data_IF_428275887188
#
_entry.id   IF_428275887188
#
_cell.length_a   1.000
_cell.length_b   1.000
_cell.length_c   1.000
_cell.angle_alpha   90.00
_cell.angle_beta   90.00
_cell.angle_gamma   90.00
#
_symmetry.space_group_name_H-M   'P 1'
#
loop_
_entity.id
_entity.type
_entity.pdbx_description
1 polymer ?
#
# COMPACT_ATOMS: atom_id res chain seq x y z
N UNK A 1 6.86 -66.65 -64.26
CA UNK A 1 5.48 -67.12 -64.01
C UNK A 1 5.07 -66.14 -62.90
N UNK A 2 4.28 -65.43 -62.88
CA UNK A 2 3.68 -64.64 -61.45
C UNK A 2 4.49 -63.61 -61.05
N UNK A 3 4.50 -62.22 -61.25
CA UNK A 3 4.53 -60.89 -60.91
C UNK A 3 3.88 -60.53 -59.88
N UNK A 4 4.38 -60.53 -58.25
CA UNK A 4 3.40 -59.48 -57.50
C UNK A 4 4.03 -58.12 -57.57
N UNK A 5 3.49 -57.07 -57.64
CA UNK A 5 3.48 -55.49 -57.35
C UNK A 5 3.34 -55.50 -55.96
N UNK A 6 3.62 -54.96 -55.60
CA UNK A 6 3.23 -54.10 -53.83
C UNK A 6 2.99 -52.66 -54.20
N UNK A 7 1.92 -52.27 -53.73
CA UNK A 7 1.58 -51.13 -53.47
C UNK A 7 2.08 -50.21 -52.59
N UNK A 8 2.53 -49.08 -52.58
CA UNK A 8 3.17 -48.13 -51.78
C UNK A 8 2.29 -47.33 -51.37
N UNK A 9 1.35 -47.79 -50.14
CA UNK A 9 0.27 -46.67 -49.84
C UNK A 9 1.33 -45.22 -49.33
N UNK A 10 1.09 -44.30 -49.83
CA UNK A 10 1.92 -42.91 -49.21
C UNK A 10 0.73 -42.36 -47.91
N UNK A 11 0.93 -42.47 -46.85
CA UNK A 11 0.24 -42.04 -45.49
C UNK A 11 1.01 -41.17 -45.46
N UNK A 12 0.82 -39.80 -46.14
CA UNK A 12 1.37 -38.76 -45.47
C UNK A 12 0.48 -38.31 -44.20
N UNK A 13 0.45 -38.33 -42.75
CA UNK A 13 -0.09 -37.90 -41.31
C UNK A 13 0.03 -36.61 -41.73
N UNK A 14 -1.14 -35.89 -41.41
CA UNK A 14 -1.06 -34.27 -41.08
C UNK A 14 -1.50 -34.38 -39.09
N UNK A 15 -0.19 -34.26 -38.78
CA UNK A 15 -0.22 -33.73 -37.70
C UNK A 15 -1.03 -32.29 -37.43
N UNK A 16 -1.41 -31.90 -36.88
CA UNK A 16 -2.44 -30.64 -36.50
C UNK A 16 -1.06 -30.08 -35.16
N UNK A 17 -0.27 -29.44 -35.53
CA UNK A 17 0.56 -28.04 -35.05
C UNK A 17 -0.37 -27.72 -33.71
N UNK A 18 -0.47 -28.32 -32.44
CA UNK A 18 -1.66 -27.69 -31.19
C UNK A 18 0.01 -26.88 -30.94
N UNK A 19 0.60 -26.14 -31.70
CA UNK A 19 1.34 -24.91 -30.44
C UNK A 19 0.06 -24.28 -30.12
N UNK A 20 -0.67 -25.14 -29.10
CA UNK A 20 -1.33 -23.49 -28.08
C UNK A 20 -0.30 -22.56 -27.66
N UNK A 21 -0.54 -21.52 -28.37
CA UNK A 21 0.02 -20.65 -27.38
C UNK A 21 -0.65 -20.26 -26.19
N UNK A 22 -0.49 -20.31 -24.95
CA UNK A 22 -0.09 -20.56 -23.96
C UNK A 22 -0.27 -18.96 -23.70
N UNK A 23 -1.16 -17.61 -23.72
CA UNK A 23 -0.74 -16.56 -23.32
C UNK A 23 -0.85 -16.64 -21.85
N UNK A 24 0.75 -16.38 -21.79
CA UNK A 24 0.47 -16.08 -20.26
C UNK A 24 0.20 -14.56 -19.83
N UNK A 25 -0.96 -14.98 -19.54
CA UNK A 25 -1.86 -14.01 -18.71
C UNK A 25 -0.84 -13.65 -17.83
N UNK A 26 -0.02 -12.16 -17.23
CA UNK A 26 0.42 -12.01 -16.51
C UNK A 26 -0.73 -12.01 -15.16
N UNK A 27 -0.57 -12.56 -14.13
CA UNK A 27 -1.80 -12.34 -13.17
C UNK A 27 -1.50 -10.94 -12.71
N UNK A 28 -3.04 -10.25 -12.18
CA UNK A 28 -2.69 -9.54 -11.92
C UNK A 28 -3.22 -9.15 -10.41
N UNK A 29 -2.33 -8.44 -9.36
CA UNK A 29 -3.09 -8.65 -7.88
C UNK A 29 -3.55 -6.97 -7.99
N UNK A 30 -4.38 -6.50 -6.80
CA UNK A 30 -5.03 -5.39 -6.68
C UNK A 30 -4.38 -5.01 -5.24
N UNK A 31 -3.64 -4.33 -4.99
CA UNK A 31 -3.12 -4.35 -3.52
C UNK A 31 -3.89 -2.62 -2.98
N UNK A 32 -4.75 -2.23 -1.71
CA UNK A 32 -5.21 -1.21 -1.43
C UNK A 32 -4.30 -1.00 -0.20
N UNK A 33 -4.50 0.42 0.04
CA UNK A 33 -3.78 0.83 1.44
C UNK A 33 -5.26 2.01 2.15
N UNK A 34 -5.37 2.09 3.15
CA UNK A 34 -6.61 3.13 3.63
C UNK A 34 -6.09 3.37 5.28
N UNK A 35 -6.07 4.49 5.87
CA UNK A 35 -5.97 5.00 7.02
C UNK A 35 -7.23 5.15 7.85
N UNK A 36 -7.86 4.21 8.23
CA UNK A 36 -9.50 4.00 8.90
C UNK A 36 -9.70 4.97 10.01
N UNK A 37 -8.66 5.58 10.72
CA UNK A 37 -8.40 5.87 11.76
C UNK A 37 -10.17 5.71 12.70
N UNK A 38 -9.24 4.28 13.10
CA UNK A 38 -10.35 3.39 14.20
C UNK A 38 -11.38 2.23 13.10
N UNK A 39 -10.67 1.28 13.31
CA UNK A 39 -11.32 0.04 12.99
C UNK A 39 -12.28 -0.67 13.46
N UNK A 40 -12.96 -0.32 14.72
CA UNK A 40 -14.25 -0.98 14.97
C UNK A 40 -14.77 0.80 14.69
N UNK A 41 -14.62 2.34 14.46
CA UNK A 41 -15.67 3.08 13.73
C UNK A 41 -15.83 2.85 12.69
N UNK A 42 -14.75 2.77 11.63
CA UNK A 42 -15.39 2.46 10.65
C UNK A 42 -16.35 0.69 9.91
N UNK A 43 -15.79 -0.09 10.97
CA UNK A 43 -16.87 -1.72 10.75
C UNK A 43 -18.36 -0.82 10.82
N UNK A 44 -17.93 -0.19 11.85
CA UNK A 44 -20.03 0.45 12.08
C UNK A 44 -20.19 0.84 11.07
N UNK A 45 -19.44 1.46 10.04
CA UNK A 45 -19.75 2.17 8.55
C UNK A 45 -20.31 1.75 7.49
N UNK A 46 -20.05 -0.15 7.58
CA UNK A 46 -20.43 -0.62 6.13
C UNK A 46 -18.59 -1.22 6.05
N UNK A 47 -17.79 -1.10 6.78
CA UNK A 47 -16.65 -1.56 6.21
C UNK A 47 -16.52 -2.76 5.21
N UNK A 48 -16.92 -4.01 5.96
CA UNK A 48 -16.72 -5.61 5.63
C UNK A 48 -17.47 -5.46 4.58
N UNK A 49 -18.82 -4.42 3.87
CA UNK A 49 -19.67 -4.84 2.97
C UNK A 49 -18.74 -3.97 1.88
N UNK A 50 -18.34 -2.91 1.91
CA UNK A 50 -17.32 -2.20 1.26
C UNK A 50 -16.15 -3.37 0.94
N UNK A 51 -15.25 -4.19 1.59
CA UNK A 51 -14.21 -5.18 1.73
C UNK A 51 -14.94 -6.06 0.75
N UNK A 52 -15.91 -7.07 1.05
CA UNK A 52 -16.33 -8.35 0.33
C UNK A 52 -17.04 -7.85 -0.73
N UNK A 53 -17.19 -6.11 -1.30
CA UNK A 53 -17.59 -5.85 -2.55
C UNK A 53 -16.20 -5.88 -3.54
N UNK A 54 -15.37 -4.82 -2.86
CA UNK A 54 -14.29 -4.90 -3.86
C UNK A 54 -12.97 -5.98 -3.72
N UNK A 55 -13.05 -6.82 -2.34
CA UNK A 55 -12.27 -7.85 -2.85
C UNK A 55 -10.62 -7.94 -3.60
N UNK A 56 -9.76 -6.73 -2.78
CA UNK A 56 -8.20 -6.95 -3.49
C UNK A 56 -8.01 -8.38 -2.74
N UNK A 57 -6.72 -8.28 -3.66
CA UNK A 57 -5.76 -9.06 -2.91
C UNK A 57 -4.86 -9.17 -1.60
N UNK A 58 -4.44 -7.61 -1.18
CA UNK A 58 -4.28 -7.20 -0.45
C UNK A 58 -4.83 -5.94 0.34
N UNK A 59 -5.08 -5.53 1.27
CA UNK A 59 -5.49 -4.36 1.82
C UNK A 59 -4.90 -4.28 3.28
N UNK A 60 -4.20 -3.02 3.17
CA UNK A 60 -3.18 -2.52 4.14
C UNK A 60 -4.04 -1.46 4.89
N UNK A 61 -4.32 -1.61 6.41
CA UNK A 61 -4.87 -0.75 7.18
C UNK A 61 -3.97 0.22 7.94
N UNK A 62 -4.48 1.49 8.14
CA UNK A 62 -3.06 2.24 9.22
C UNK A 62 -4.49 3.13 10.55
N UNK A 63 -3.84 2.98 11.34
CA UNK A 63 -4.27 3.86 12.61
C UNK A 63 -5.71 2.72 12.77
N UNK A 64 -5.14 1.25 13.38
CA UNK A 64 -6.55 0.71 13.96
C UNK A 64 -7.07 1.01 15.05
N UNK A 65 -6.31 1.53 15.65
CA UNK A 65 -6.69 1.95 17.51
C UNK A 65 -7.27 0.88 17.93
N UNK A 66 -7.08 -0.52 18.18
CA UNK A 66 -7.37 -1.52 18.83
C UNK A 66 -6.09 -2.47 19.10
N UNK A 67 -6.56 -3.20 19.98
CA UNK A 67 -5.89 -5.04 20.17
C UNK A 67 -5.92 -5.62 19.58
N UNK A 68 -5.97 -7.04 18.77
CA UNK A 68 -7.09 -7.92 18.59
C UNK A 68 -7.58 -8.50 19.45
N UNK A 69 -7.70 -8.49 20.67
CA UNK A 69 -8.53 -8.66 21.79
C UNK A 69 -9.96 -8.01 22.19
N UNK A 70 -9.52 -6.75 21.09
CA UNK A 70 -11.09 -5.52 21.33
C UNK A 70 -11.50 -5.80 19.65
N UNK A 71 -11.73 -6.93 19.19
CA UNK A 71 -11.74 -6.38 17.69
C UNK A 71 -13.24 -7.74 18.04
N UNK A 72 -14.54 -7.70 16.85
CA UNK A 72 -15.29 -8.70 16.73
C UNK A 72 -14.62 -9.72 15.88
N UNK A 73 -14.95 -10.92 16.20
CA UNK A 73 -14.34 -12.00 15.26
C UNK A 73 -14.41 -11.86 13.82
N UNK A 74 -15.67 -11.23 12.99
CA UNK A 74 -15.76 -10.80 11.62
C UNK A 74 -15.00 -9.76 11.20
N UNK A 75 -13.90 -9.45 12.24
CA UNK A 75 -12.77 -8.47 11.16
C UNK A 75 -11.54 -9.09 11.79
N UNK A 76 -11.20 -10.19 12.66
CA UNK A 76 -10.42 -11.36 13.00
C UNK A 76 -10.10 -12.19 11.71
N UNK A 77 -11.70 -12.61 11.39
CA UNK A 77 -11.24 -13.49 10.53
C UNK A 77 -12.39 -13.82 8.79
N UNK A 78 -12.01 -12.61 8.36
CA UNK A 78 -12.89 -12.35 6.72
C UNK A 78 -12.70 -13.56 6.47
N UNK A 79 -13.71 -13.75 5.85
CA UNK A 79 -13.53 -15.57 5.05
C UNK A 79 -12.37 -15.18 3.51
N UNK A 80 -11.71 -16.02 3.41
CA UNK A 80 -11.04 -15.98 2.03
C UNK A 80 -9.37 -15.15 2.30
N UNK A 81 -9.23 -14.31 3.39
CA UNK A 81 -8.38 -13.66 3.81
C UNK A 81 -7.31 -14.27 5.08
N UNK A 82 -6.00 -14.11 5.32
CA UNK A 82 -5.57 -14.20 6.01
C UNK A 82 -5.46 -12.73 6.82
N UNK A 83 -5.26 -12.68 8.11
CA UNK A 83 -5.08 -10.93 9.02
C UNK A 83 -4.56 -11.00 9.76
N UNK A 84 -3.29 -10.14 9.81
CA UNK A 84 -2.39 -9.75 10.28
C UNK A 84 -2.29 -8.01 11.25
N UNK A 85 -2.35 -8.33 12.18
CA UNK A 85 -2.34 -6.85 13.36
C UNK A 85 -1.09 -6.76 13.46
N UNK A 86 -0.36 -5.90 14.00
CA UNK A 86 0.25 -4.48 14.54
C UNK A 86 -0.28 -3.49 15.67
N UNK A 87 0.00 -3.31 16.64
CA UNK A 87 -0.98 -2.58 17.45
C UNK A 87 0.15 -2.02 18.47
N UNK A 88 -0.10 -0.72 18.87
CA UNK A 88 1.02 0.11 19.67
C UNK A 88 0.95 -0.71 21.31
N UNK A 89 1.90 -0.29 22.42
CA UNK A 89 1.78 -0.46 23.55
C UNK A 89 0.32 0.24 24.32
N UNK A 90 -0.21 1.53 24.10
CA UNK A 90 -0.98 2.67 23.72
C UNK A 90 -2.27 2.17 23.69
N UNK A 91 -3.05 1.60 24.33
CA UNK A 91 -4.66 1.25 23.83
C UNK A 91 -5.43 2.45 23.12
N UNK A 92 -5.75 2.26 21.84
CA UNK A 92 -6.61 3.11 21.48
C UNK A 92 -5.74 3.92 20.57
N UNK A 93 -4.69 3.96 20.28
CA UNK A 93 -3.45 4.96 19.56
C UNK A 93 -2.75 3.87 18.25
N UNK A 94 -2.71 4.51 17.20
CA UNK A 94 -1.59 3.44 15.73
C UNK A 94 -1.96 2.56 15.73
N UNK A 95 -1.86 1.71 15.42
CA UNK A 95 -1.94 0.14 14.85
C UNK A 95 -2.05 0.14 13.34
N UNK A 96 -1.65 -0.92 12.85
CA UNK A 96 -2.03 -1.27 10.94
C UNK A 96 -2.48 -2.88 11.29
N UNK A 97 -2.80 -2.81 10.28
CA UNK A 97 -3.19 -4.67 9.95
C UNK A 97 -3.35 -5.06 8.53
N UNK A 98 -2.75 -6.23 7.91
CA UNK A 98 -3.04 -6.41 6.84
C UNK A 98 -3.96 -7.31 6.41
N UNK A 99 -4.92 -7.48 5.47
CA UNK A 99 -5.78 -8.66 5.22
C UNK A 99 -5.04 -9.16 3.56
N UNK A 100 -4.69 -10.24 3.68
CA UNK A 100 -4.44 -11.09 2.09
C UNK A 100 -4.60 -11.93 1.44
N UNK A 101 -5.29 -12.58 0.59
CA UNK A 101 -5.99 -13.76 -0.30
C UNK A 101 -4.71 -14.64 0.16
N UNK A 102 -3.64 -14.28 -0.26
CA UNK A 102 -2.29 -14.91 -0.36
C UNK A 102 -1.17 -15.03 1.08
N UNK A 103 -1.39 -16.08 1.67
CA UNK A 103 -0.33 -16.42 2.76
C UNK A 103 0.70 -15.73 2.58
N UNK A 104 1.61 -14.80 3.41
CA UNK A 104 2.98 -14.47 3.10
C UNK A 104 3.66 -15.66 3.46
N UNK A 105 5.13 -15.36 2.85
CA UNK A 105 6.13 -16.47 3.44
C UNK A 105 6.77 -15.84 4.93
N UNK A 106 6.79 -14.43 5.28
CA UNK A 106 7.01 -13.94 6.49
C UNK A 106 5.85 -12.49 7.22
N UNK A 107 5.98 -12.57 8.15
CA UNK A 107 5.12 -11.62 8.65
C UNK A 107 6.13 -10.85 10.17
N UNK A 108 6.80 -9.60 9.95
CA UNK A 108 7.24 -9.00 10.86
C UNK A 108 7.06 -7.65 11.41
N UNK A 109 6.94 -7.51 12.65
CA UNK A 109 6.08 -6.18 13.40
C UNK A 109 6.98 -4.98 13.71
N UNK A 110 6.92 -4.17 13.14
CA UNK A 110 8.32 -2.98 13.03
C UNK A 110 9.39 -3.57 12.12
N UNK A 111 10.55 -2.92 12.40
CA UNK A 111 12.05 -2.93 11.76
C UNK A 111 13.12 -3.02 12.81
N UNK A 112 12.74 -3.21 14.00
CA UNK A 112 14.19 -3.47 14.96
C UNK A 112 14.54 -2.65 15.84
N UNK A 113 14.16 -1.12 15.63
CA UNK A 113 14.24 0.05 16.68
C UNK A 113 13.02 -0.31 17.62
N UNK A 114 13.47 -0.27 18.56
CA UNK A 114 12.36 -0.59 19.88
C UNK A 114 11.35 0.82 20.21
N UNK A 115 12.17 1.98 19.91
CA UNK A 115 11.52 3.22 19.93
C UNK A 115 10.57 3.57 19.20
N UNK A 116 10.87 2.69 18.22
CA UNK A 116 9.63 2.89 17.25
C UNK A 116 8.64 1.54 17.13
N UNK A 117 8.93 0.71 17.34
CA UNK A 117 8.02 -0.66 17.15
C UNK A 117 6.73 -0.86 18.36
N UNK A 118 7.14 -0.05 19.46
CA UNK A 118 6.21 -0.20 20.36
C UNK A 118 4.77 0.83 19.94
N UNK A 119 4.60 1.83 18.83
CA UNK A 119 3.82 2.15 18.60
C UNK A 119 2.85 1.40 17.45
N UNK A 120 3.68 0.35 17.17
CA UNK A 120 2.64 -0.37 16.00
C UNK A 120 2.04 -0.16 14.98
N UNK A 121 2.71 1.12 13.90
CA UNK A 121 3.16 1.70 13.25
C UNK A 121 3.40 0.81 11.95
N UNK A 122 4.08 -0.36 11.82
CA UNK A 122 4.87 -1.02 10.57
C UNK A 122 4.62 -2.76 10.82
N UNK A 123 4.12 -3.05 10.04
CA UNK A 123 3.49 -4.60 9.53
C UNK A 123 4.53 -4.39 7.75
N UNK A 124 4.86 -5.69 8.25
CA UNK A 124 5.94 -6.47 7.06
C UNK A 124 5.52 -7.27 6.44
N UNK A 125 4.88 -7.57 5.15
CA UNK A 125 4.93 -9.18 4.97
C UNK A 125 5.17 -9.22 3.57
N UNK A 126 6.40 -10.14 3.82
CA UNK A 126 6.99 -10.97 3.10
C UNK A 126 6.13 -11.83 1.80
N UNK A 127 6.43 -11.79 0.74
CA UNK A 127 5.86 -12.27 -0.54
C UNK A 127 6.77 -13.42 -1.39
N UNK A 128 6.98 -13.84 -2.26
CA UNK A 128 7.30 -14.33 -3.76
C UNK A 128 7.60 -13.50 -3.89
N UNK A 129 9.00 -12.73 -4.52
CA UNK A 129 9.10 -11.80 -5.68
C UNK A 129 9.03 -10.23 -5.09
N UNK A 130 8.47 -10.35 -3.82
CA UNK A 130 8.55 -8.56 -3.02
C UNK A 130 8.40 -8.45 -1.69
N UNK A 131 8.55 -7.46 -0.94
CA UNK A 131 8.50 -7.02 0.71
C UNK A 131 7.59 -5.78 0.58
N UNK A 132 6.23 -5.92 0.99
CA UNK A 132 5.19 -5.40 1.23
C UNK A 132 5.36 -4.24 2.89
N UNK A 133 5.94 -3.58 2.84
CA UNK A 133 5.56 -2.60 3.82
C UNK A 133 4.15 -1.58 4.01
N UNK A 134 3.56 -2.36 5.07
CA UNK A 134 2.52 -1.15 5.66
C UNK A 134 2.58 -0.39 6.43
N UNK A 135 2.49 1.04 6.36
CA UNK A 135 3.39 2.06 7.46
C UNK A 135 2.08 3.05 7.78
N UNK A 136 2.28 3.26 9.58
CA UNK A 136 1.77 4.64 9.72
C UNK A 136 2.52 5.83 10.01
N UNK A 137 2.54 6.41 9.34
CA UNK A 137 4.43 7.62 9.65
C UNK A 137 3.66 8.17 10.93
N UNK A 138 5.01 8.73 11.91
CA UNK A 138 4.41 9.87 12.46
C UNK A 138 3.45 11.36 12.52
N UNK A 139 3.13 11.65 13.07
CA UNK A 139 2.51 12.86 12.77
C UNK A 139 3.31 13.80 13.71
N UNK A 140 3.66 14.95 12.97
CA UNK A 140 4.01 15.90 13.61
C UNK A 140 3.57 16.98 14.24
N UNK A 141 2.47 16.90 14.14
CA UNK A 141 1.62 18.19 14.73
C UNK A 141 1.77 18.80 16.40
N UNK A 142 1.98 17.59 17.06
CA UNK A 142 1.93 17.94 18.67
C UNK A 142 2.60 19.10 19.57
N UNK A 143 3.90 18.79 18.98
CA UNK A 143 5.21 19.36 19.50
C UNK A 143 6.32 19.52 18.23
N UNK A 144 7.07 19.95 18.77
CA UNK A 144 8.36 20.16 18.60
C UNK A 144 9.25 18.56 18.64
N UNK A 145 9.14 18.03 19.42
CA UNK A 145 9.63 16.82 19.95
C UNK A 145 9.11 16.08 19.13
N UNK A 146 7.62 15.83 19.07
CA UNK A 146 7.25 15.17 17.85
C UNK A 146 7.48 14.79 16.54
N UNK A 147 7.12 16.04 16.18
CA UNK A 147 8.22 16.74 14.65
C UNK A 147 9.97 15.77 14.80
N UNK A 148 10.78 15.98 15.72
CA UNK A 148 12.12 16.01 15.66
C UNK A 148 12.15 14.03 15.89
N UNK A 149 10.52 13.35 16.50
CA UNK A 149 10.48 11.90 16.73
C UNK A 149 10.32 11.33 15.29
N UNK A 150 9.00 12.24 14.63
CA UNK A 150 9.37 12.22 12.91
C UNK A 150 10.23 11.99 12.31
N UNK A 151 11.21 12.68 12.39
CA UNK A 151 12.02 12.99 11.14
C UNK A 151 13.05 12.21 11.47
N UNK A 152 13.45 11.65 12.69
CA UNK A 152 14.37 10.51 12.58
C UNK A 152 13.19 8.75 12.47
N UNK A 153 12.30 8.63 12.68
CA UNK A 153 11.49 7.73 11.72
C UNK A 153 11.96 7.58 10.41
N UNK A 154 11.70 8.79 10.08
CA UNK A 154 11.47 8.89 8.51
C UNK A 154 13.25 8.67 7.73
N UNK A 155 13.97 9.01 8.56
CA UNK A 155 15.96 8.69 8.67
C UNK A 155 15.67 6.76 8.39
N UNK A 156 15.51 6.65 9.61
CA UNK A 156 15.56 4.99 9.98
C UNK A 156 15.14 4.33 9.45
N UNK A 157 13.62 4.58 8.44
CA UNK A 157 12.98 3.65 7.95
C UNK A 157 13.66 3.54 6.48
N UNK A 158 14.09 5.05 6.26
CA UNK A 158 14.77 5.48 4.59
C UNK A 158 15.92 4.00 4.77
N UNK A 159 17.03 4.21 6.15
CA UNK A 159 18.36 3.21 5.87
C UNK A 159 17.58 1.67 5.95
N UNK A 160 16.85 1.09 6.70
CA UNK A 160 16.56 0.24 6.70
C UNK A 160 16.00 -0.25 5.41
N UNK A 161 14.67 0.28 4.60
CA UNK A 161 14.41 -0.18 3.26
C UNK A 161 15.57 -0.24 2.38
N UNK A 162 16.49 0.85 1.85
CA UNK A 162 17.78 1.06 1.50
C UNK A 162 19.01 -0.38 1.82
N UNK A 163 18.97 -0.76 3.08
CA UNK A 163 19.37 -2.00 2.91
C UNK A 163 19.00 -3.33 2.29
N UNK A 164 17.78 -3.37 2.35
CA UNK A 164 16.98 -4.57 1.67
C UNK A 164 17.03 -4.49 -0.01
N UNK A 165 17.14 -2.90 -0.53
CA UNK A 165 16.97 -2.31 -1.77
C UNK A 165 18.46 -2.99 -2.21
N UNK A 166 19.12 -2.61 -1.49
CA UNK A 166 21.02 -3.46 -2.03
C UNK A 166 21.16 -4.64 -1.72
N UNK A 167 20.42 -5.49 -1.29
CA UNK A 167 20.19 -7.26 -1.37
C UNK A 167 19.17 -7.49 -2.47
N UNK A 168 18.70 -6.39 -3.48
CA UNK A 168 18.10 -6.97 -5.28
C UNK A 168 16.69 -6.94 -4.43
N UNK A 169 16.21 -6.17 -3.31
CA UNK A 169 14.58 -7.35 -2.70
C UNK A 169 13.81 -5.61 -3.48
N UNK A 170 12.56 -6.46 -4.10
CA UNK A 170 12.08 -5.86 -4.80
C UNK A 170 10.69 -5.11 -3.87
N UNK A 171 10.24 -3.50 -3.58
CA UNK A 171 10.10 -3.28 -2.26
C UNK A 171 9.07 -2.57 -2.75
N UNK A 172 7.82 -2.24 -2.11
CA UNK A 172 6.60 -2.04 -2.16
C UNK A 172 5.89 -1.47 -0.66
N UNK A 173 6.13 0.07 -0.48
CA UNK A 173 5.71 0.65 0.77
C UNK A 173 3.80 1.42 0.54
N UNK A 174 3.30 1.02 1.26
CA UNK A 174 2.26 1.27 1.65
C UNK A 174 1.55 2.25 2.98
N UNK A 175 0.74 3.36 3.01
CA UNK A 175 0.36 4.43 4.36
C UNK A 175 0.08 5.54 4.47
N UNK A 176 -0.21 5.52 5.32
CA UNK A 176 -0.39 7.38 5.77
C UNK A 176 1.23 7.84 5.95
N UNK A 177 1.35 8.37 5.08
CA UNK A 177 3.13 9.00 5.56
C UNK A 177 2.99 10.72 6.40
N UNK A 178 1.57 11.01 6.34
CA UNK A 178 1.59 12.76 7.03
C UNK A 178 2.04 13.51 6.71
N UNK A 179 2.57 13.68 5.49
CA UNK A 179 3.36 14.71 4.78
C UNK A 179 2.69 15.14 3.23
N UNK A 180 2.22 15.77 2.57
CA UNK A 180 2.13 15.96 1.14
C UNK A 180 3.06 16.54 0.96
N UNK A 181 3.80 16.38 -0.64
CA UNK A 181 5.06 16.47 -1.19
C UNK A 181 4.99 17.68 -1.94
N UNK A 182 4.63 17.88 -2.27
CA UNK A 182 4.23 19.41 -3.50
C UNK A 182 3.20 19.84 -3.27
N UNK A 183 3.23 20.87 -3.58
CA UNK A 183 2.42 22.20 -3.74
C UNK A 183 1.28 21.90 -4.87
N UNK A 184 1.14 20.16 -5.62
CA UNK A 184 -0.41 19.86 -6.71
C UNK A 184 -0.53 18.67 -5.63
N UNK A 185 -0.17 18.26 -4.15
CA UNK A 185 -0.28 17.50 -3.57
C UNK A 185 -1.69 17.93 -2.40
N UNK A 186 -1.76 19.25 -2.08
CA UNK A 186 -3.05 19.58 -1.10
C UNK A 186 -3.02 20.74 -1.44
N UNK A 187 -4.55 21.09 -1.28
CA UNK A 187 -4.83 23.20 -1.16
C UNK A 187 -4.47 23.84 -0.62
N UNK A 188 -4.68 25.06 -1.24
CA UNK A 188 -4.14 25.85 0.07
C UNK A 188 -2.21 26.24 0.30
N UNK A 189 -1.44 25.63 -0.55
CA UNK A 189 -0.29 25.35 -0.51
C UNK A 189 0.50 26.52 0.91
N UNK A 190 0.42 27.78 0.17
CA UNK A 190 0.38 28.96 0.65
C UNK A 190 0.25 28.89 1.95
N UNK A 191 -1.14 28.85 2.70
CA UNK A 191 -1.81 29.23 3.70
C UNK A 191 -1.20 27.21 4.73
N UNK A 192 -0.64 26.51 4.53
CA UNK A 192 -0.23 25.28 4.79
C UNK A 192 1.32 25.44 5.15
N UNK A 193 2.27 26.17 4.49
CA UNK A 193 3.69 26.22 4.12
C UNK A 193 4.07 26.26 5.57
N UNK A 194 3.72 25.89 6.59
CA UNK A 194 4.87 26.56 8.19
C UNK A 194 3.33 25.24 9.21
N UNK A 195 2.61 24.93 8.59
CA UNK A 195 1.79 23.48 9.10
C UNK A 195 2.86 22.13 9.03
N UNK A 196 3.12 21.36 10.02
CA UNK A 196 3.40 20.05 9.63
C UNK A 196 2.66 19.11 8.87
N UNK A 197 2.82 18.39 8.32
CA UNK A 197 2.39 17.68 7.06
C UNK A 197 2.77 18.68 5.88
N UNK A 198 3.32 19.19 5.91
CA UNK A 198 3.81 20.20 4.88
C UNK A 198 4.84 21.28 5.15
N UNK A 199 5.85 21.11 6.20
CA UNK A 199 7.15 21.60 6.55
C UNK A 199 8.25 21.51 5.06
N UNK A 200 8.87 22.16 5.36
CA UNK A 200 10.13 22.64 3.86
C UNK A 200 10.92 20.81 4.12
N UNK A 201 11.27 20.96 5.22
CA UNK A 201 11.79 19.57 6.18
C UNK A 201 11.29 18.35 5.90
N UNK A 202 10.02 18.08 5.55
CA UNK A 202 9.00 17.07 5.74
C UNK A 202 9.58 16.86 4.31
N UNK A 203 8.76 17.59 3.50
CA UNK A 203 9.06 17.53 2.21
C UNK A 203 10.01 17.79 1.79
N UNK A 204 11.19 17.97 2.12
CA UNK A 204 13.01 17.56 1.38
C UNK A 204 13.14 16.04 1.65
N UNK A 205 12.53 15.20 2.58
CA UNK A 205 12.83 13.95 3.33
C UNK A 205 12.00 13.50 2.26
N UNK A 206 10.72 13.89 1.57
CA UNK A 206 10.09 12.54 0.47
C UNK A 206 10.94 12.83 -0.64
N UNK A 207 11.73 14.10 -1.29
CA UNK A 207 12.56 14.60 -2.28
C UNK A 207 13.76 13.60 -2.12
N UNK A 208 14.18 13.61 -0.82
CA UNK A 208 15.83 12.26 -0.80
C UNK A 208 15.27 11.16 -0.29
N UNK A 209 13.95 10.75 -0.23
CA UNK A 209 13.42 9.13 -0.69
C UNK A 209 13.41 9.00 -1.56
N UNK A 210 12.37 9.74 -2.87
CA UNK A 210 12.64 9.57 -4.07
C UNK A 210 13.68 9.81 -4.87
N UNK A 211 14.75 10.44 -4.49
CA UNK A 211 16.46 10.30 -5.07
C UNK A 211 17.05 9.09 -4.71
N UNK A 212 16.62 8.35 -3.38
CA UNK A 212 17.22 7.14 -3.32
C UNK A 212 16.60 5.88 -3.80
N UNK A 213 15.77 6.18 -4.92
CA UNK A 213 15.69 5.04 -5.62
C UNK A 213 13.61 4.70 -5.23
N UNK A 214 13.33 5.19 -4.78
CA UNK A 214 11.75 5.18 -4.63
C UNK A 214 10.89 6.32 -5.66
N UNK A 215 9.64 5.30 -5.99
CA UNK A 215 8.82 6.03 -7.26
C UNK A 215 7.84 6.21 -6.56
N UNK A 216 7.04 7.42 -6.19
CA UNK A 216 5.59 7.57 -6.04
C UNK A 216 4.50 7.15 -7.17
N UNK A 217 4.18 5.95 -6.49
CA UNK A 217 3.37 5.43 -7.85
C UNK A 217 2.09 6.09 -8.44
N UNK A 218 1.09 6.70 -7.89
CA UNK A 218 0.46 7.77 -8.14
C UNK A 218 0.90 9.09 -8.96
N UNK A 219 1.86 9.30 -8.99
CA UNK A 219 2.89 10.51 -9.64
C UNK A 219 2.98 9.92 -11.01
N UNK A 220 3.69 8.45 -10.83
CA UNK A 220 3.79 7.66 -12.79
C UNK A 220 2.16 7.74 -13.51
N UNK A 221 1.10 7.81 -13.05
CA UNK A 221 -0.07 7.63 -13.92
C UNK A 221 -0.85 8.98 -14.25
N UNK A 222 -0.65 10.20 -13.20
CA UNK A 222 -2.03 10.97 -12.73
C UNK A 222 -0.58 12.05 -12.62
N UNK A 223 -0.57 13.56 -12.75
CA UNK A 223 -0.17 14.24 -12.60
C UNK A 223 -1.17 15.69 -12.83
N UNK A 224 -2.58 15.49 -12.65
CA UNK A 224 -3.26 16.45 -12.47
C UNK A 224 -3.65 16.78 -10.76
N UNK A 225 -3.70 18.43 -10.75
CA UNK A 225 -4.02 18.52 -8.94
C UNK A 225 -5.34 17.80 -8.74
N UNK A 226 -5.96 18.41 -7.39
CA UNK A 226 -6.92 18.18 -6.69
C UNK A 226 -7.20 17.00 -6.18
N UNK A 227 -6.06 16.16 -6.30
CA UNK A 227 -6.65 14.38 -6.22
C UNK A 227 -6.14 14.71 -4.70
N UNK A 228 -7.05 14.02 -3.19
CA UNK A 228 -6.18 13.99 -2.53
C UNK A 228 -6.91 12.65 -1.61
N UNK A 229 -6.02 12.62 -0.48
CA UNK A 229 -6.64 11.44 0.13
C UNK A 229 -6.93 11.67 1.75
N UNK A 230 -6.84 12.84 2.26
CA UNK A 230 -7.15 13.66 3.37
C UNK A 230 -8.13 14.45 3.12
N UNK A 231 -9.10 14.90 4.28
CA UNK A 231 -9.59 16.36 4.45
C UNK A 231 -9.77 16.28 6.39
N UNK A 232 -9.92 17.24 6.63
CA UNK A 232 -10.53 17.51 8.05
C UNK A 232 -11.89 17.25 8.46
N UNK A 233 -12.58 16.68 8.84
CA UNK A 233 -13.30 16.16 9.22
C UNK A 233 -14.34 17.89 10.08
N UNK A 234 -13.50 18.36 10.63
CA UNK A 234 -14.15 19.31 11.70
C UNK A 234 -14.46 20.29 10.81
N UNK A 235 -14.13 20.70 9.37
CA UNK A 235 -14.53 21.71 8.56
C UNK A 235 -15.26 21.15 7.91
N UNK A 236 -15.62 20.02 7.78
CA UNK A 236 -16.11 19.59 6.12
C UNK A 236 -15.56 19.43 5.38
N UNK A 237 -14.34 19.41 5.24
CA UNK A 237 -13.52 20.02 3.96
C UNK A 237 -13.49 18.98 3.25
N UNK A 238 -13.99 17.69 3.32
CA UNK A 238 -14.30 17.06 2.10
C UNK A 238 -15.57 17.25 0.76
N UNK A 239 -16.34 17.98 1.26
CA UNK A 239 -17.74 17.85 0.15
C UNK A 239 -17.07 19.92 -0.29
N UNK A 240 -15.87 20.16 0.07
CA UNK A 240 -15.38 21.09 -0.65
C UNK A 240 -14.17 20.65 -2.01
N UNK A 241 -13.72 19.50 -1.79
CA UNK A 241 -12.54 19.11 -1.92
C UNK A 241 -11.34 20.35 -1.48
N UNK A 242 -11.08 20.35 -0.15
CA UNK A 242 -10.15 20.96 0.69
C UNK A 242 -9.02 19.84 1.17
N UNK A 243 -8.44 19.00 0.49
CA UNK A 243 -7.66 17.88 1.12
C UNK A 243 -5.95 17.61 1.09
N UNK A 244 -5.58 16.67 1.37
CA UNK A 244 -3.75 16.83 1.21
C UNK A 244 -3.61 15.27 0.83
N UNK A 245 -3.05 15.17 0.01
CA UNK A 245 -2.66 13.92 -0.56
C UNK A 245 -1.59 13.39 0.63
N UNK A 246 -1.74 12.61 1.51
CA UNK A 246 -1.04 12.08 2.46
C UNK A 246 -0.87 10.67 2.60
N UNK A 247 -1.55 10.37 1.86
CA UNK A 247 -1.39 8.22 2.00
C UNK A 247 -0.49 8.31 0.31
N UNK A 248 -0.11 7.10 0.53
CA UNK A 248 0.72 6.76 -0.75
C UNK A 248 1.35 5.53 -0.80
N UNK A 249 1.34 4.91 -2.32
CA UNK A 249 2.33 3.76 -2.76
C UNK A 249 3.65 4.32 -3.08
N UNK A 250 4.39 3.73 -2.49
CA UNK A 250 6.04 4.00 -3.04
C UNK A 250 6.59 2.39 -3.38
N UNK A 251 7.82 2.33 -4.44
CA UNK A 251 8.02 1.57 -5.09
C UNK A 251 9.53 1.59 -5.64
N UNK A 252 10.12 0.12 -5.16
CA UNK A 252 11.45 0.61 -5.29
C UNK A 252 11.38 0.26 -6.93
N UNK A 253 13.02 1.06 -7.52
CA UNK A 253 13.04 1.39 -8.78
C UNK A 253 12.83 -0.18 -9.86
N UNK A 254 13.30 -1.04 -9.07
CA UNK A 254 13.32 -2.55 -9.59
C UNK A 254 11.88 -3.45 -9.61
N UNK A 255 11.11 -2.48 -8.78
CA UNK A 255 10.14 -2.67 -8.85
C UNK A 255 8.86 -2.26 -9.62
N UNK A 256 9.05 -0.98 -10.53
CA UNK A 256 8.47 0.04 -11.38
C UNK A 256 7.64 -0.72 -12.30
N UNK A 257 8.36 -1.79 -13.35
CA UNK A 257 7.61 -1.94 -14.57
C UNK A 257 6.36 -2.63 -14.69
N UNK A 258 6.34 -3.39 -12.84
CA UNK A 258 5.13 -4.34 -12.52
C UNK A 258 4.21 -3.51 -12.22
N UNK A 259 4.12 -2.21 -12.05
CA UNK A 259 3.06 -1.15 -11.87
C UNK A 259 2.85 -0.90 -12.42
N UNK A 260 1.24 -1.38 -12.99
CA UNK A 260 0.17 -1.30 -14.53
C UNK A 260 -0.57 0.18 -13.78
N UNK A 261 -1.00 0.38 -13.03
CA UNK A 261 -2.12 1.49 -12.01
C UNK A 261 -1.79 1.97 -10.75
N UNK A 262 -2.09 3.07 -10.50
CA UNK A 262 -2.18 3.80 -9.55
C UNK A 262 -2.92 4.57 -8.54
N UNK A 263 -3.96 4.59 -8.07
CA UNK A 263 -5.51 5.22 -8.17
C UNK A 263 -5.66 5.95 -6.85
N UNK A 264 -6.73 6.61 -6.52
CA UNK A 264 -7.46 7.30 -5.07
C UNK A 264 -9.10 7.06 -5.17
N UNK A 265 -9.81 6.32 -4.32
CA UNK A 265 -10.98 5.64 -4.33
C UNK A 265 -11.68 6.76 -3.64
N UNK A 266 -11.25 8.00 -4.00
CA UNK A 266 -11.93 9.35 -3.10
C UNK A 266 -13.60 9.19 -2.82
N UNK A 267 -14.07 8.47 -3.42
CA UNK A 267 -15.27 8.35 -3.33
C UNK A 267 -16.22 7.65 -1.67
N UNK A 268 -15.09 6.30 -1.79
CA UNK A 268 -15.17 5.11 -0.39
C UNK A 268 -15.23 6.49 1.17
N UNK A 269 -16.41 6.13 1.64
CA UNK A 269 -16.66 6.91 2.57
C UNK A 269 -16.42 5.91 3.92
N UNK A 270 -16.38 6.69 5.56
CA UNK A 270 -16.15 5.99 6.80
C UNK A 270 -14.77 6.55 7.42
N UNK A 271 -14.13 7.03 6.80
CA UNK A 271 -12.93 7.50 7.27
C UNK A 271 -12.75 9.08 6.74
N UNK A 272 -11.86 9.40 7.71
CA UNK A 272 -11.51 11.02 6.97
C UNK A 272 -9.94 10.77 5.76
N UNK A 273 -10.00 9.64 5.61
CA UNK A 273 -9.19 9.26 4.39
C UNK A 273 -9.96 8.51 3.95
N UNK A 274 -9.66 8.52 2.46
CA UNK A 274 -9.34 7.39 1.67
C UNK A 274 -8.83 6.62 0.82
N UNK A 275 -9.20 5.45 0.62
CA UNK A 275 -8.56 4.51 -0.09
C UNK A 275 -7.66 4.81 -0.66
N UNK A 276 -6.30 4.53 -1.29
CA UNK A 276 -5.81 4.32 -2.58
C UNK A 276 -5.19 2.97 -2.73
N UNK A 277 -4.69 2.76 -4.44
CA UNK A 277 -4.29 1.70 -4.63
C UNK A 277 -3.51 1.70 -5.42
N UNK A 278 -2.83 0.51 -5.82
CA UNK A 278 -2.06 -0.32 -7.18
C UNK A 278 -2.75 -1.73 -7.46
N UNK A 279 -2.54 -1.19 -8.75
CA UNK A 279 -2.15 -3.04 -9.61
C UNK A 279 -1.08 -3.18 -10.12
N UNK A 280 -0.57 -4.56 -9.47
CA UNK A 280 0.86 -5.13 -9.99
C UNK A 280 0.40 -6.30 -10.97
N UNK A 281 1.12 -6.61 -11.64
CA UNK A 281 1.84 -7.87 -11.78
C UNK A 281 2.59 -9.07 -11.20
N UNK A 282 2.28 -10.37 -11.26
CA UNK A 282 3.14 -11.07 -11.05
C UNK A 282 3.65 -12.35 -11.52
#
# INVERSE_FOLDING_TARGET
>A
MYVLQSLSIFFLDILPNFFSQTKNYMQKIKILSWNVNGIRAVYKKGFLDWFTKVQPDILCLQETKAHEEQLPEELLNVSGYHSYFSSGERKGYSGTAIYTKEKPVGIKKGFGIKEFDNEGRILIAEYNGFVLFNIYYPNGKASAERLQYKMNFYDAFLNYTNNLKKAGTKIIICGDVNTAHKEIDLARPKENSKVSGFLPEERAWIDKFINNGYIDTFRMFNTEPNNYTWWDQITRARERNVGWRIDYFFVSENAKDEIKDAFILSDVMGSDHCPIGIEKVI
#
